data_IF_378173260090
#
_entry.id   IF_378173260090
#
_cell.length_a   1.000
_cell.length_b   1.000
_cell.length_c   1.000
_cell.angle_alpha   90.00
_cell.angle_beta   90.00
_cell.angle_gamma   90.00
#
_symmetry.space_group_name_H-M   'P 1'
#
loop_
_entity.id
_entity.type
_entity.pdbx_description
1 polymer ?
#
# COMPACT_ATOMS: atom_id res chain seq x y z
N UNK A 1 -6.13 17.07 2.01
CA UNK A 1 -5.39 16.27 2.56
C UNK A 1 -5.17 15.53 1.70
N UNK A 2 -3.93 15.51 2.17
CA UNK A 2 -2.59 14.47 1.45
C UNK A 2 -1.87 12.58 1.94
N UNK A 3 -2.34 11.57 1.02
CA UNK A 3 -2.25 10.46 1.73
C UNK A 3 -1.09 9.82 0.57
N UNK A 4 -0.11 9.57 1.25
CA UNK A 4 0.97 8.31 0.81
C UNK A 4 0.71 6.92 1.27
N UNK A 5 1.01 6.02 -0.13
CA UNK A 5 0.67 4.99 0.15
C UNK A 5 1.45 3.93 -0.21
N UNK A 6 2.28 3.26 0.11
CA UNK A 6 3.69 2.21 -0.46
C UNK A 6 3.76 1.08 0.03
N UNK A 7 3.78 0.33 -0.54
CA UNK A 7 4.23 -1.21 -0.57
C UNK A 7 5.83 -1.62 -0.04
N UNK A 8 6.01 -1.35 0.56
CA UNK A 8 7.59 -1.15 1.49
C UNK A 8 8.21 -2.47 1.43
N UNK A 9 7.62 -3.61 1.68
CA UNK A 9 8.30 -5.12 1.57
C UNK A 9 9.13 -5.07 2.76
N UNK A 10 8.77 -4.42 4.06
CA UNK A 10 9.80 -4.30 4.99
C UNK A 10 10.09 -3.50 5.45
N UNK A 11 9.20 -2.96 7.03
CA UNK A 11 9.10 -1.71 7.42
C UNK A 11 10.71 -1.71 8.15
N UNK A 12 11.28 -2.82 8.72
CA UNK A 12 12.58 -2.82 9.88
C UNK A 12 13.66 -2.69 8.81
N UNK A 13 14.14 -2.41 8.06
CA UNK A 13 15.31 -1.89 7.33
C UNK A 13 16.03 -0.50 7.10
N UNK A 14 17.03 0.23 7.75
CA UNK A 14 17.32 1.25 7.42
C UNK A 14 17.19 1.71 6.51
N UNK A 15 17.96 1.23 5.33
CA UNK A 15 17.56 1.76 4.19
C UNK A 15 15.97 2.35 4.09
N UNK A 16 14.95 1.47 4.41
CA UNK A 16 13.67 2.38 4.51
C UNK A 16 13.50 3.43 5.25
N UNK A 17 14.16 3.18 6.62
CA UNK A 17 13.33 4.23 7.21
C UNK A 17 14.46 5.31 7.06
N UNK A 18 15.49 5.45 6.23
CA UNK A 18 16.37 7.05 5.33
C UNK A 18 15.05 7.35 4.36
N UNK A 19 14.75 6.51 3.51
CA UNK A 19 14.20 7.03 2.30
C UNK A 19 12.65 7.09 2.47
N UNK A 20 11.68 6.76 3.41
CA UNK A 20 10.81 6.91 4.04
C UNK A 20 10.84 8.15 5.19
N UNK A 21 11.78 8.88 5.77
CA UNK A 21 11.93 10.53 6.48
C UNK A 21 11.94 11.18 5.26
N UNK A 22 12.57 10.91 4.05
CA UNK A 22 12.84 11.73 2.95
C UNK A 22 11.60 12.37 2.40
N UNK A 23 10.77 11.02 2.41
CA UNK A 23 9.31 10.94 1.47
C UNK A 23 8.31 12.15 2.24
N UNK A 24 8.49 11.22 3.90
CA UNK A 24 7.94 12.51 4.67
C UNK A 24 8.02 13.85 4.48
N UNK A 25 9.28 14.34 5.07
CA UNK A 25 9.89 15.68 4.47
C UNK A 25 9.79 16.42 3.51
N UNK A 26 9.50 15.28 2.13
CA UNK A 26 9.28 16.48 0.69
C UNK A 26 7.72 16.23 0.24
N UNK A 27 6.81 15.22 0.88
CA UNK A 27 5.58 15.71 0.54
C UNK A 27 4.85 16.41 2.20
N UNK A 28 5.20 15.94 2.96
CA UNK A 28 4.53 16.08 4.17
C UNK A 28 3.07 15.73 4.18
N UNK A 29 2.71 13.85 4.18
CA UNK A 29 1.38 13.59 3.77
C UNK A 29 0.79 13.41 5.56
N UNK A 30 -0.51 13.78 5.17
CA UNK A 30 -1.35 14.00 6.33
C UNK A 30 -1.68 12.55 6.72
N UNK A 31 -1.36 11.41 5.91
CA UNK A 31 -2.05 10.11 6.26
C UNK A 31 -0.60 9.16 5.56
N UNK A 32 -0.05 8.35 6.06
CA UNK A 32 0.88 7.16 5.43
C UNK A 32 0.04 6.31 5.70
N UNK A 33 0.36 5.32 4.42
CA UNK A 33 -0.15 3.68 4.23
C UNK A 33 1.04 2.88 4.40
N UNK A 34 1.20 2.07 5.16
CA UNK A 34 2.44 1.20 4.50
C UNK A 34 1.90 -0.48 4.55
N UNK A 35 1.92 -0.83 3.51
CA UNK A 35 1.93 -2.40 2.69
C UNK A 35 2.72 -3.47 2.80
N UNK A 36 2.71 -4.31 3.52
CA UNK A 36 3.73 -5.38 3.16
C UNK A 36 5.07 -4.70 4.16
N UNK A 37 4.15 -4.65 5.53
CA UNK A 37 5.74 -4.26 6.27
C UNK A 37 6.33 -5.37 7.35
N UNK A 38 5.83 -6.70 7.02
CA UNK A 38 6.28 -8.04 7.42
C UNK A 38 7.41 -7.86 8.94
N UNK A 39 6.07 -6.72 10.05
CA UNK A 39 6.84 -6.50 11.21
C UNK A 39 5.20 -6.89 12.21
N UNK A 40 5.48 -7.53 13.26
CA UNK A 40 4.51 -7.99 13.71
C UNK A 40 5.04 -7.55 15.27
N UNK A 41 3.79 -7.56 16.51
CA UNK A 41 4.49 -7.47 18.20
C UNK A 41 5.49 -5.94 18.49
N UNK A 42 5.95 -6.03 19.73
CA UNK A 42 6.66 -4.75 20.34
C UNK A 42 7.85 -4.32 18.75
N UNK A 43 7.99 -5.09 18.38
CA UNK A 43 9.30 -4.59 16.75
C UNK A 43 7.98 -3.65 16.15
N UNK A 44 7.11 -4.16 15.63
CA UNK A 44 6.22 -3.27 14.93
C UNK A 44 5.86 -1.53 15.77
N UNK A 45 5.66 -1.52 16.99
CA UNK A 45 5.40 -0.62 17.57
C UNK A 45 6.33 0.10 17.73
N UNK A 46 7.52 -0.22 18.41
CA UNK A 46 9.11 -0.04 18.29
C UNK A 46 9.10 1.18 16.60
N UNK A 47 9.27 0.20 15.86
CA UNK A 47 9.52 0.77 14.19
C UNK A 47 8.84 2.34 13.72
N UNK A 48 7.61 2.23 14.57
CA UNK A 48 6.38 3.00 14.12
C UNK A 48 6.90 4.61 15.04
N UNK A 49 7.43 3.95 16.71
CA UNK A 49 7.56 5.41 17.15
C UNK A 49 8.60 5.44 16.81
N UNK A 50 9.71 5.06 16.09
CA UNK A 50 10.71 5.34 15.08
C UNK A 50 11.17 6.35 13.98
N UNK A 51 9.55 5.62 13.47
CA UNK A 51 9.62 6.67 12.64
C UNK A 51 8.74 7.97 12.53
N UNK A 52 8.34 8.40 13.44
CA UNK A 52 8.35 9.65 14.49
C UNK A 52 6.31 10.01 14.14
N UNK A 53 5.56 8.87 14.50
CA UNK A 53 4.41 8.72 14.62
C UNK A 53 3.62 9.17 15.81
N UNK A 54 2.66 9.67 16.00
CA UNK A 54 2.12 9.62 16.96
C UNK A 54 0.48 8.96 17.45
N UNK A 55 0.20 8.30 16.27
CA UNK A 55 -1.49 7.62 15.70
C UNK A 55 -1.20 6.34 14.98
N UNK A 56 -1.06 5.32 15.17
CA UNK A 56 -1.38 4.45 14.13
C UNK A 56 -2.14 3.52 14.43
N UNK A 57 -3.19 2.56 13.40
CA UNK A 57 -3.71 1.47 13.43
C UNK A 57 -2.48 0.35 12.42
N UNK A 58 -2.45 -0.72 13.30
CA UNK A 58 -1.74 -1.96 12.74
C UNK A 58 -2.43 -2.94 12.22
N UNK A 59 -2.56 -3.58 11.02
CA UNK A 59 -2.50 -5.23 10.94
C UNK A 59 -1.15 -5.71 10.85
N UNK A 60 -0.97 -6.63 12.11
CA UNK A 60 0.42 -7.46 12.39
C UNK A 60 0.55 -8.13 10.81
N UNK A 61 1.67 -9.03 10.81
CA UNK A 61 1.84 -9.77 9.36
C UNK A 61 2.01 -10.99 10.11
N UNK A 62 1.33 -12.21 9.63
CA UNK A 62 1.92 -13.13 10.06
C UNK A 62 3.14 -13.95 9.39
N UNK A 63 3.93 -14.02 10.33
CA UNK A 63 5.30 -14.14 9.79
C UNK A 63 6.34 -13.04 8.78
N UNK A 64 6.20 -13.40 7.72
CA UNK A 64 6.85 -12.34 6.60
C UNK A 64 5.55 -12.05 5.48
N UNK A 65 4.39 -12.36 5.73
CA UNK A 65 3.26 -12.27 4.50
C UNK A 65 2.40 -11.17 5.32
N UNK A 66 2.33 -9.89 4.60
CA UNK A 66 1.35 -8.95 4.85
C UNK A 66 1.84 -7.81 5.83
N UNK A 67 1.16 -7.32 6.86
CA UNK A 67 1.11 -6.36 7.29
C UNK A 67 1.06 -4.66 7.13
N UNK A 68 -0.14 -4.55 7.70
CA UNK A 68 -0.26 -3.05 7.08
C UNK A 68 -1.08 -2.17 7.89
N UNK A 69 -0.17 -0.82 7.91
CA UNK A 69 -0.29 0.05 8.60
C UNK A 69 -0.61 1.40 8.28
N UNK A 70 -1.41 2.19 8.84
CA UNK A 70 -1.95 3.61 8.47
C UNK A 70 -1.59 4.23 9.98
N UNK A 71 -0.68 5.66 9.69
CA UNK A 71 -0.02 5.91 9.98
C UNK A 71 -0.71 7.64 10.01
N UNK A 72 -0.73 8.65 11.41
CA UNK A 72 -0.45 9.72 11.23
C UNK A 72 0.10 10.75 12.20
N UNK A 73 0.28 11.67 12.04
CA UNK A 73 0.48 12.97 13.37
C UNK A 73 -0.81 14.00 13.50
N UNK A 74 -1.83 14.36 12.71
CA UNK A 74 -2.65 15.09 12.76
C UNK A 74 -3.63 14.47 14.21
N UNK A 75 -3.67 15.28 14.85
CA UNK A 75 -4.86 15.00 15.88
C UNK A 75 -6.48 15.24 15.80
N UNK A 76 -6.33 16.74 14.52
CA UNK A 76 -7.37 16.48 14.16
C UNK A 76 -8.36 15.95 12.84
N UNK A 77 -7.59 14.41 12.77
CA UNK A 77 -7.71 13.49 11.99
C UNK A 77 -7.85 12.15 12.93
N UNK A 78 -9.54 11.63 12.84
CA UNK A 78 -10.13 10.51 13.64
C UNK A 78 -10.19 9.07 12.98
N UNK A 79 -9.56 8.18 12.88
CA UNK A 79 -9.65 7.21 11.99
C UNK A 79 -9.83 6.06 12.83
N UNK A 80 -10.83 5.16 12.15
CA UNK A 80 -11.79 4.58 12.78
C UNK A 80 -11.85 3.00 12.23
N UNK A 81 -11.45 1.96 12.76
CA UNK A 81 -11.04 0.84 12.11
C UNK A 81 -13.00 0.54 11.77
N UNK A 82 -13.19 0.01 10.93
CA UNK A 82 -14.84 -0.99 10.43
C UNK A 82 -14.24 -2.51 11.04
N UNK A 83 -13.49 -2.85 9.94
CA UNK A 83 -13.18 -3.78 9.51
C UNK A 83 -11.99 -4.33 9.46
N UNK A 84 -10.97 -5.15 9.82
CA UNK A 84 -10.01 -5.36 9.65
C UNK A 84 -9.76 -7.06 9.37
N UNK A 85 -8.95 -7.28 8.10
CA UNK A 85 -8.65 -9.12 7.82
C UNK A 85 -7.03 -9.13 7.42
N UNK A 86 -6.72 -10.29 8.16
CA UNK A 86 -4.98 -10.61 7.63
C UNK A 86 -4.51 -9.80 6.07
N UNK A 87 -5.75 -9.40 4.80
CA UNK A 87 -4.91 -8.60 3.72
C UNK A 87 -5.50 -7.58 3.72
N UNK A 88 -6.66 -7.29 4.75
CA UNK A 88 -7.05 -5.84 4.29
C UNK A 88 -7.63 -5.12 5.74
N UNK A 89 -7.50 -3.71 5.57
CA UNK A 89 -8.03 -2.90 6.66
C UNK A 89 -8.98 -2.02 5.83
N UNK A 90 -10.35 -1.76 6.96
CA UNK A 90 -11.39 -0.94 6.35
C UNK A 90 -11.64 0.02 7.26
N UNK A 91 -11.25 1.56 6.90
CA UNK A 91 -11.14 2.31 7.73
C UNK A 91 -12.08 3.58 7.21
N UNK A 92 -12.40 4.26 8.55
CA UNK A 92 -13.16 5.61 8.27
C UNK A 92 -12.94 6.58 8.99
N UNK A 93 -12.71 7.98 7.86
CA UNK A 93 -11.35 9.04 8.45
C UNK A 93 -12.67 9.97 8.15
N UNK A 94 -12.46 10.68 9.16
CA UNK A 94 -13.58 12.20 9.55
C UNK A 94 -12.19 12.93 10.39
N UNK A 95 -12.38 13.84 9.62
CA UNK A 95 -11.91 15.55 10.26
C UNK A 95 -12.83 16.23 10.55
N UNK A 96 -12.83 17.39 11.28
CA UNK A 96 -13.48 18.13 12.08
C UNK A 96 -14.24 19.57 10.61
N UNK A 97 -13.12 19.41 9.62
CA UNK A 97 -13.71 19.99 8.50
C UNK A 97 -14.06 19.73 7.30
N UNK A 98 -13.52 18.13 6.80
CA UNK A 98 -14.10 18.14 5.57
C UNK A 98 -15.11 16.50 5.94
N UNK A 99 -15.79 16.39 5.01
CA UNK A 99 -16.49 15.73 5.04
C UNK A 99 -15.95 14.31 5.25
N UNK A 100 -16.79 12.88 5.91
CA UNK A 100 -16.10 11.44 6.30
C UNK A 100 -16.25 11.08 5.01
N UNK A 101 -15.16 10.10 4.50
CA UNK A 101 -14.69 9.01 3.88
C UNK A 101 -14.50 7.86 4.41
N UNK A 102 -14.71 6.83 3.23
CA UNK A 102 -14.25 5.44 3.76
C UNK A 102 -12.75 5.20 2.61
N UNK A 103 -11.60 4.42 3.78
CA UNK A 103 -10.65 3.80 2.84
C UNK A 103 -10.40 2.61 3.20
N UNK A 104 -10.50 1.44 2.10
CA UNK A 104 -9.54 0.16 2.51
C UNK A 104 -8.22 0.12 1.94
N UNK A 105 -7.46 -0.15 2.63
CA UNK A 105 -6.18 -0.57 2.28
C UNK A 105 -5.96 -1.63 2.20
N UNK A 106 -5.74 -2.09 0.81
CA UNK A 106 -5.61 -4.17 0.38
C UNK A 106 -3.96 -4.41 0.35
N UNK A 107 -3.62 -5.43 1.13
CA UNK A 107 -2.19 -6.44 0.85
C UNK A 107 -2.65 -7.28 0.42
N UNK A 108 -2.17 -7.62 -1.08
CA UNK A 108 -2.83 -8.98 -1.84
C UNK A 108 -1.61 -9.56 -1.75
N UNK A 109 -1.42 -10.70 -1.29
CA UNK A 109 -0.42 -12.02 -1.46
C UNK A 109 -0.70 -13.04 -2.43
N UNK A 110 -0.29 -13.00 -3.36
CA UNK A 110 -0.17 -14.34 -4.37
C UNK A 110 -0.73 -15.49 -3.87
N UNK A 111 -1.16 -16.06 -2.59
CA UNK A 111 -0.48 -17.55 -2.32
C UNK A 111 -2.85 -17.97 -1.78
N UNK A 112 -3.30 -16.59 -1.66
CA UNK A 112 -4.35 -17.20 -1.11
C UNK A 112 -5.40 -16.29 -2.12
N UNK A 113 -7.13 -17.32 -2.03
CA UNK A 113 -7.61 -17.17 -3.12
C UNK A 113 -8.72 -15.65 -2.97
N UNK A 114 -8.38 -14.98 -4.13
CA UNK A 114 -8.95 -13.26 -4.34
C UNK A 114 -10.35 -13.62 -3.77
N UNK A 115 -11.25 -14.49 -3.44
CA UNK A 115 -12.32 -14.37 -3.54
C UNK A 115 -12.90 -14.21 -2.50
N UNK A 116 -12.32 -15.03 -1.25
CA UNK A 116 -12.70 -15.03 -0.02
C UNK A 116 -12.33 -13.74 1.22
N UNK A 117 -11.06 -12.99 0.63
CA UNK A 117 -10.67 -12.22 1.25
C UNK A 117 -10.80 -10.32 0.99
N UNK A 118 -11.32 -10.49 -0.01
CA UNK A 118 -12.04 -8.99 -0.30
C UNK A 118 -12.94 -8.16 0.32
N UNK A 119 -12.93 -7.04 0.70
CA UNK A 119 -13.86 -6.34 1.37
C UNK A 119 -15.07 -6.27 0.73
N UNK A 120 -16.34 -6.41 1.28
CA UNK A 120 -17.86 -6.67 0.55
C UNK A 120 -18.41 -5.49 0.05
N UNK A 121 -17.58 -5.16 -1.29
CA UNK A 121 -17.70 -4.13 -2.64
C UNK A 121 -18.81 -4.38 -3.39
N UNK A 122 -19.51 -3.44 -3.85
CA UNK A 122 -20.55 -3.62 -5.15
C UNK A 122 -19.80 -4.48 -6.10
N UNK A 123 -21.13 -5.68 -6.44
CA UNK A 123 -20.55 -6.42 -7.18
C UNK A 123 -19.50 -6.16 -8.85
N UNK A 124 -20.25 -5.05 -8.72
CA UNK A 124 -19.54 -4.16 -9.95
C UNK A 124 -17.77 -3.96 -10.05
N UNK A 125 -17.74 -3.52 -8.67
CA UNK A 125 -16.13 -3.02 -7.91
C UNK A 125 -15.49 -4.66 -8.09
N UNK A 126 -16.16 -5.41 -7.87
CA UNK A 126 -15.46 -6.88 -7.67
C UNK A 126 -15.21 -7.40 -9.25
N UNK A 127 -15.87 -7.28 -9.96
CA UNK A 127 -15.85 -7.75 -11.05
C UNK A 127 -14.22 -6.92 -12.08
N UNK A 128 -14.35 -5.78 -11.88
CA UNK A 128 -13.79 -4.70 -11.95
C UNK A 128 -12.31 -5.37 -11.63
N UNK A 129 -11.54 -5.33 -10.20
CA UNK A 129 -10.36 -6.03 -9.37
C UNK A 129 -10.38 -7.54 -9.91
N UNK A 130 -11.15 -8.17 -10.47
CA UNK A 130 -10.94 -9.58 -10.64
C UNK A 130 -10.70 -9.69 -12.11
N UNK A 131 -11.06 -8.87 -13.07
CA UNK A 131 -11.19 -8.95 -14.62
C UNK A 131 -9.58 -8.84 -15.08
N UNK A 132 -9.60 -9.84 -15.86
CA UNK A 132 -7.83 -9.94 -16.92
C UNK A 132 -7.59 -8.06 -17.27
N UNK A 133 -7.12 -7.91 -17.24
CA UNK A 133 -6.30 -6.20 -17.38
C UNK A 133 -6.03 -6.72 -19.10
N UNK A 134 -6.84 -5.65 -19.75
CA UNK A 134 -6.69 -5.98 -21.02
C UNK A 134 -5.31 -5.28 -21.43
N UNK A 135 -4.86 -6.05 -22.76
CA UNK A 135 -3.64 -5.88 -23.74
C UNK A 135 -3.77 -4.35 -23.96
N UNK A 136 -4.66 -3.35 -23.79
CA UNK A 136 -4.08 -1.53 -23.94
C UNK A 136 -3.94 -1.04 -22.33
N UNK A 137 -4.83 -2.06 -21.42
CA UNK A 137 -4.33 -1.70 -20.10
C UNK A 137 -2.90 -2.13 -19.19
N UNK A 138 -2.08 -2.56 -19.78
CA UNK A 138 -1.16 -3.27 -19.43
C UNK A 138 -0.11 -2.85 -19.73
N UNK A 139 0.01 -2.13 -21.14
CA UNK A 139 0.73 -1.44 -22.08
C UNK A 139 0.45 -0.04 -22.06
N UNK A 140 -0.06 0.66 -21.57
CA UNK A 140 -0.54 1.91 -21.17
C UNK A 140 0.38 1.58 -19.51
N UNK A 141 -0.05 0.58 -18.47
CA UNK A 141 0.62 0.61 -17.10
C UNK A 141 2.40 0.72 -17.83
N UNK A 142 2.56 -0.16 -18.30
CA UNK A 142 4.36 -0.58 -18.65
C UNK A 142 5.06 0.74 -19.34
N UNK A 143 4.37 1.42 -19.81
CA UNK A 143 4.79 2.69 -20.70
C UNK A 143 4.76 3.92 -19.46
N UNK A 144 3.88 3.90 -18.60
CA UNK A 144 3.94 4.51 -17.03
C UNK A 144 5.06 4.68 -16.46
N UNK A 145 5.99 3.59 -16.31
CA UNK A 145 6.96 2.42 -15.50
C UNK A 145 8.54 3.83 -16.62
N UNK A 146 9.26 4.50 -15.90
CA UNK A 146 10.58 4.86 -15.99
C UNK A 146 11.50 3.64 -16.42
N UNK A 147 11.85 4.04 -17.78
CA UNK A 147 12.57 3.17 -18.91
C UNK A 147 13.71 2.05 -17.99
N UNK A 148 14.41 3.32 -16.68
CA UNK A 148 15.69 2.46 -16.47
C UNK A 148 15.14 1.70 -15.22
N UNK A 149 13.34 2.00 -14.60
CA UNK A 149 13.11 0.97 -13.79
C UNK A 149 12.62 -0.53 -14.11
N UNK A 150 12.70 -1.27 -12.95
CA UNK A 150 12.89 -2.94 -13.28
C UNK A 150 11.37 -3.11 -11.97
N UNK A 151 10.65 -4.34 -12.31
CA UNK A 151 9.84 -4.63 -11.48
C UNK A 151 10.24 -5.02 -10.25
N UNK A 152 11.88 -6.18 -10.10
CA UNK A 152 11.99 -6.22 -9.08
C UNK A 152 13.12 -6.48 -9.42
N UNK A 153 14.15 -6.55 -8.08
CA UNK A 153 15.98 -6.46 -8.45
C UNK A 153 16.30 -7.53 -9.17
N UNK A 154 15.68 -8.05 -9.65
CA UNK A 154 15.99 -9.07 -11.07
C UNK A 154 15.59 -8.86 -12.08
N UNK A 155 14.82 -7.93 -12.35
CA UNK A 155 13.43 -7.76 -13.61
C UNK A 155 14.73 -6.95 -14.60
N UNK A 156 14.39 -7.04 -16.00
CA UNK A 156 14.69 -6.36 -16.63
C UNK A 156 14.41 -4.83 -16.84
N UNK A 157 15.09 -4.10 -17.20
CA UNK A 157 14.64 -2.47 -17.23
C UNK A 157 13.50 -2.39 -18.24
N UNK A 158 12.29 -1.58 -17.80
CA UNK A 158 10.93 -1.95 -18.81
C UNK A 158 11.22 -1.33 -19.80
N UNK A 159 12.33 -0.62 -20.21
CA UNK A 159 12.79 -0.26 -22.17
C UNK A 159 12.46 -1.15 -22.76
N UNK A 160 13.40 -2.85 -22.22
CA UNK A 160 13.41 -3.55 -23.45
C UNK A 160 11.93 -3.98 -23.04
N UNK A 161 11.04 -4.07 -22.40
CA UNK A 161 9.28 -4.36 -22.52
C UNK A 161 8.51 -3.34 -23.55
N UNK A 162 8.66 -2.08 -23.22
CA UNK A 162 8.60 -1.40 -24.03
C UNK A 162 9.04 -1.55 -25.87
N UNK A 163 10.54 -1.59 -25.78
CA UNK A 163 11.27 -1.45 -27.31
C UNK A 163 10.43 -2.93 -28.09
N UNK A 164 10.10 -3.95 -27.29
CA UNK A 164 9.83 -5.08 -27.84
C UNK A 164 8.42 -5.52 -27.50
N UNK A 165 7.51 -4.64 -27.08
CA UNK A 165 6.13 -5.18 -26.96
C UNK A 165 5.46 -6.02 -27.66
N UNK A 166 5.50 -5.60 -29.12
CA UNK A 166 4.95 -6.74 -30.50
C UNK A 166 5.17 -7.87 -30.59
N UNK A 167 6.78 -8.56 -29.51
CA UNK A 167 7.18 -9.43 -29.51
C UNK A 167 6.90 -10.14 -28.19
N UNK A 168 6.26 -9.41 -27.16
CA UNK A 168 6.12 -9.89 -25.36
C UNK A 168 4.70 -10.03 -25.35
N UNK A 169 3.50 -9.55 -26.04
CA UNK A 169 2.40 -9.62 -25.62
C UNK A 169 1.54 -10.79 -25.71
#
# INVERSE_FOLDING_TARGET
>A
MITLIWNVRGAASETFRCIFKELMRQHRPDIAILLETKCSGDKAKRVIHNLGFSYSILEEAQGFVGGIWICWNRPDINITTIEKHSQYLYVKIQTQSEKEWFLTAVSISPIENLYDTLPNFNAYVYMKLIAEPTEEEIKNALYSIGSFKALESDGFPSLIYKNNWDLMK
#
